data_IF_807183628166
#
_entry.id   IF_807183628166
#
_cell.length_a   1.000
_cell.length_b   1.000
_cell.length_c   1.000
_cell.angle_alpha   90.00
_cell.angle_beta   90.00
_cell.angle_gamma   90.00
#
_symmetry.space_group_name_H-M   'P 1'
#
loop_
_entity.id
_entity.type
_entity.pdbx_description
1 polymer ?
#
# COMPACT_ATOMS: atom_id res chain seq x y z
N UNK A 1 -15.20 27.58 -70.26
CA UNK A 1 -14.33 27.26 -69.77
C UNK A 1 -15.21 27.29 -67.87
N UNK A 2 -15.27 25.84 -67.33
CA UNK A 2 -15.50 25.27 -66.15
C UNK A 2 -14.54 24.64 -65.35
N UNK A 3 -14.51 25.54 -64.33
CA UNK A 3 -13.54 25.61 -63.23
C UNK A 3 -14.26 24.78 -62.32
N UNK A 4 -14.62 23.39 -61.78
CA UNK A 4 -15.02 22.65 -60.93
C UNK A 4 -13.90 23.25 -59.84
N UNK A 5 -14.16 23.94 -58.66
CA UNK A 5 -13.83 23.68 -57.19
C UNK A 5 -13.92 22.29 -56.19
N UNK A 6 -12.91 21.43 -56.68
CA UNK A 6 -13.05 20.19 -55.56
C UNK A 6 -12.53 20.74 -54.23
N UNK A 7 -13.42 21.04 -53.34
CA UNK A 7 -13.35 21.12 -51.86
C UNK A 7 -13.71 19.77 -51.51
N UNK A 8 -12.38 19.51 -51.53
CA UNK A 8 -11.95 17.82 -50.37
C UNK A 8 -12.17 18.08 -49.02
N UNK A 9 -12.66 16.94 -48.18
CA UNK A 9 -12.97 16.55 -47.12
C UNK A 9 -11.40 16.87 -46.31
N UNK A 10 -11.07 17.41 -45.40
CA UNK A 10 -10.48 17.50 -44.29
C UNK A 10 -11.08 17.68 -42.39
N UNK A 11 -12.50 17.12 -42.91
CA UNK A 11 -13.31 17.23 -41.33
C UNK A 11 -13.25 16.01 -40.53
N UNK A 12 -13.10 14.96 -40.77
CA UNK A 12 -13.55 13.25 -40.44
C UNK A 12 -12.73 12.58 -39.59
N UNK A 13 -11.21 13.46 -39.63
CA UNK A 13 -10.05 12.46 -39.18
C UNK A 13 -9.98 13.11 -37.39
N UNK A 14 -9.91 14.13 -37.40
CA UNK A 14 -10.02 14.72 -35.57
C UNK A 14 -10.89 13.90 -34.31
N UNK A 15 -11.93 13.45 -34.85
CA UNK A 15 -12.79 13.58 -33.73
C UNK A 15 -12.56 11.57 -33.13
N UNK A 16 -12.08 10.40 -34.26
CA UNK A 16 -11.82 9.61 -33.86
C UNK A 16 -10.54 9.36 -33.11
N UNK A 17 -9.77 10.24 -32.81
CA UNK A 17 -8.15 10.37 -32.07
C UNK A 17 -8.42 10.53 -30.89
N UNK A 18 -9.55 11.50 -30.81
CA UNK A 18 -9.98 12.01 -29.19
C UNK A 18 -10.35 10.75 -28.76
N UNK A 19 -11.53 10.09 -29.14
CA UNK A 19 -12.24 9.07 -29.05
C UNK A 19 -11.35 8.11 -28.48
N UNK A 20 -10.31 7.54 -28.94
CA UNK A 20 -9.42 6.17 -28.33
C UNK A 20 -8.73 7.10 -27.53
N UNK A 21 -8.30 8.25 -27.11
CA UNK A 21 -7.27 8.89 -26.17
C UNK A 21 -8.31 9.14 -24.97
N UNK A 22 -9.82 9.31 -25.09
CA UNK A 22 -10.41 9.06 -23.88
C UNK A 22 -10.92 8.14 -23.57
N UNK A 23 -10.81 6.97 -24.32
CA UNK A 23 -10.87 5.47 -23.62
C UNK A 23 -10.05 4.44 -23.13
N UNK A 24 -8.47 5.24 -23.97
CA UNK A 24 -7.74 4.68 -23.04
C UNK A 24 -7.10 4.97 -21.66
N UNK A 25 -7.52 6.47 -21.41
CA UNK A 25 -7.62 7.14 -20.52
C UNK A 25 -8.35 6.35 -19.11
N UNK A 26 -9.33 6.32 -19.64
CA UNK A 26 -10.64 5.89 -18.65
C UNK A 26 -9.73 4.34 -18.59
N UNK A 27 -9.56 3.29 -19.22
CA UNK A 27 -8.74 2.38 -19.13
C UNK A 27 -8.17 2.03 -18.05
N UNK A 28 -6.89 3.05 -17.75
CA UNK A 28 -5.95 3.27 -17.19
C UNK A 28 -6.40 3.90 -15.40
N UNK A 29 -7.68 4.31 -15.29
CA UNK A 29 -8.37 4.28 -14.01
C UNK A 29 -9.04 3.24 -13.24
N UNK A 30 -8.77 1.88 -14.28
CA UNK A 30 -9.46 0.78 -13.57
C UNK A 30 -8.75 0.27 -11.96
N UNK A 31 -9.03 0.34 -11.31
CA UNK A 31 -8.68 0.08 -9.85
C UNK A 31 -9.32 -1.67 -9.75
N UNK A 32 -8.34 -2.42 -8.67
CA UNK A 32 -7.95 -2.86 -8.06
C UNK A 32 -8.84 -3.18 -6.78
N UNK A 33 -9.22 -4.41 -6.07
CA UNK A 33 -10.60 -4.86 -5.21
C UNK A 33 -9.99 -6.54 -4.59
N UNK A 34 -8.68 -6.47 -4.42
CA UNK A 34 -7.93 -7.58 -4.01
C UNK A 34 -8.33 -8.13 -2.85
N UNK A 35 -8.61 -9.54 -3.12
CA UNK A 35 -9.30 -10.53 -1.35
C UNK A 35 -8.36 -10.57 -0.22
N UNK A 36 -7.14 -9.94 -0.58
CA UNK A 36 -5.97 -10.09 0.37
C UNK A 36 -6.47 -9.54 1.82
N UNK A 37 -5.65 -9.97 3.12
CA UNK A 37 -5.73 -8.75 3.96
C UNK A 37 -4.63 -7.77 4.07
N UNK A 38 -4.98 -6.66 4.54
CA UNK A 38 -4.13 -5.46 4.43
C UNK A 38 -3.98 -5.10 5.81
N UNK A 39 -2.97 -4.89 6.54
CA UNK A 39 -2.52 -4.73 8.01
C UNK A 39 -2.08 -3.39 8.09
N UNK A 40 -2.45 -2.23 8.61
CA UNK A 40 -1.70 -0.90 8.86
C UNK A 40 -1.17 -0.42 10.10
N UNK A 41 -0.22 -0.92 10.31
CA UNK A 41 0.22 -0.47 12.26
C UNK A 41 0.80 0.44 11.99
N UNK A 42 0.32 1.88 12.59
CA UNK A 42 0.51 3.14 13.00
C UNK A 42 1.38 3.33 14.59
N UNK A 43 2.43 3.89 14.58
CA UNK A 43 2.83 3.55 16.61
C UNK A 43 3.07 4.72 16.74
N UNK A 44 3.39 4.54 17.85
CA UNK A 44 3.56 5.87 18.53
C UNK A 44 4.46 5.84 19.59
N UNK A 45 5.77 6.31 19.44
CA UNK A 45 7.09 5.64 20.71
C UNK A 45 6.77 6.03 21.28
N UNK A 46 7.50 5.70 22.55
CA UNK A 46 7.71 6.32 23.71
C UNK A 46 8.89 7.31 23.58
N UNK A 47 8.99 8.37 24.20
CA UNK A 47 10.19 9.53 24.17
C UNK A 47 11.26 9.19 24.62
N UNK A 48 11.80 8.56 25.49
CA UNK A 48 13.27 8.33 25.71
C UNK A 48 13.96 6.89 24.77
N UNK A 49 13.41 6.90 23.26
CA UNK A 49 13.60 5.11 22.76
C UNK A 49 14.29 5.99 21.64
N UNK A 50 15.71 5.31 21.91
CA UNK A 50 16.92 5.87 20.65
C UNK A 50 15.89 5.74 18.87
N UNK A 51 16.96 6.30 18.36
CA UNK A 51 16.17 5.80 17.03
C UNK A 51 17.00 4.45 16.17
N UNK A 52 18.18 4.52 16.81
CA UNK A 52 18.32 3.03 16.62
C UNK A 52 17.79 2.15 17.19
N UNK A 53 16.62 2.35 18.09
CA UNK A 53 16.25 1.19 18.61
C UNK A 53 14.93 1.06 17.58
N UNK A 54 14.08 2.33 17.42
CA UNK A 54 13.19 1.97 16.73
C UNK A 54 13.16 2.13 15.02
N UNK A 55 14.29 1.72 14.62
CA UNK A 55 14.93 1.13 13.62
C UNK A 55 15.02 -0.21 13.01
N UNK A 56 15.59 -0.59 14.39
CA UNK A 56 15.50 -2.09 15.01
C UNK A 56 14.25 -2.66 14.77
N UNK A 57 13.63 -2.03 15.33
CA UNK A 57 11.92 -2.24 15.34
C UNK A 57 11.69 -2.35 13.67
N UNK A 58 12.08 -2.22 13.48
CA UNK A 58 11.23 -1.94 11.69
C UNK A 58 12.13 -2.48 11.00
N UNK A 59 13.53 -2.79 11.11
CA UNK A 59 14.19 -4.15 10.18
C UNK A 59 13.07 -5.29 10.70
N UNK A 60 13.00 -5.41 12.29
CA UNK A 60 12.35 -6.57 12.73
C UNK A 60 10.97 -6.88 11.94
N UNK A 61 10.29 -6.05 11.39
CA UNK A 61 9.10 -6.06 10.64
C UNK A 61 9.63 -6.98 8.92
N UNK A 62 10.58 -6.00 8.58
CA UNK A 62 11.38 -6.82 7.27
C UNK A 62 11.49 -8.09 7.16
N UNK A 63 12.57 -8.25 8.48
CA UNK A 63 13.03 -9.91 8.64
C UNK A 63 11.54 -10.89 8.90
N UNK A 64 10.16 -10.01 9.57
CA UNK A 64 8.86 -11.09 9.76
C UNK A 64 8.83 -11.30 8.36
N UNK A 65 8.85 -10.01 7.12
CA UNK A 65 8.12 -10.33 5.98
C UNK A 65 8.85 -11.35 5.58
N UNK A 66 9.84 -11.53 5.52
CA UNK A 66 11.23 -12.40 4.64
C UNK A 66 10.92 -14.38 5.17
N UNK A 67 10.79 -13.71 6.50
CA UNK A 67 10.55 -15.24 7.40
C UNK A 67 9.21 -16.04 7.36
N UNK A 68 8.34 -15.09 7.64
CA UNK A 68 6.89 -15.78 8.08
C UNK A 68 6.13 -16.10 6.30
N UNK A 69 5.61 -17.08 6.19
CA UNK A 69 4.76 -17.50 5.28
C UNK A 69 3.53 -16.83 5.16
N UNK A 70 2.95 -16.35 3.93
CA UNK A 70 2.18 -16.16 3.49
C UNK A 70 1.64 -14.24 3.98
N UNK A 71 3.01 -14.31 3.79
CA UNK A 71 3.20 -12.26 3.81
C UNK A 71 3.70 -12.58 2.27
N UNK A 72 2.69 -11.02 1.62
CA UNK A 72 3.01 -10.74 0.24
C UNK A 72 3.59 -9.64 -0.34
N UNK A 73 3.48 -8.72 0.65
CA UNK A 73 3.95 -7.51 0.81
C UNK A 73 4.32 -6.55 1.75
N UNK A 74 5.44 -5.89 1.79
CA UNK A 74 5.45 -4.71 2.99
C UNK A 74 5.52 -3.59 2.68
N UNK A 75 5.41 -2.54 3.47
CA UNK A 75 5.58 -0.95 3.77
C UNK A 75 6.35 -0.68 4.72
N UNK A 76 7.23 -0.31 4.94
CA UNK A 76 8.22 0.56 6.31
C UNK A 76 9.21 1.58 6.18
N UNK A 77 7.96 2.45 5.11
CA UNK A 77 8.24 3.85 5.09
C UNK A 77 6.97 4.58 4.94
N UNK A 78 6.54 5.59 6.00
CA UNK A 78 5.78 6.96 5.58
C UNK A 78 5.97 7.60 4.92
N UNK A 79 5.40 8.15 3.56
CA UNK A 79 5.83 9.31 3.02
C UNK A 79 5.00 10.68 3.80
N UNK A 80 3.39 10.20 4.35
CA UNK A 80 2.86 11.27 5.22
C UNK A 80 1.87 10.66 6.03
N UNK A 81 1.69 11.38 6.82
CA UNK A 81 0.65 10.87 7.96
C UNK A 81 0.33 12.33 8.96
N UNK A 82 -1.49 12.11 8.47
CA UNK A 82 -2.31 13.54 9.15
C UNK A 82 -3.16 12.32 9.45
N UNK A 83 -3.77 12.78 11.21
CA UNK A 83 -3.47 13.88 11.54
C UNK A 83 -1.86 13.19 12.37
N UNK A 84 -0.76 14.00 12.80
CA UNK A 84 0.52 13.77 13.48
C UNK A 84 0.14 13.00 14.92
N UNK A 85 -0.65 12.31 15.60
CA UNK A 85 -0.39 12.13 16.53
C UNK A 85 0.50 10.68 16.43
N UNK A 86 0.58 10.30 15.25
CA UNK A 86 1.39 8.64 15.23
C UNK A 86 3.01 9.45 14.76
N UNK A 87 3.72 8.30 14.99
CA UNK A 87 5.00 8.91 14.77
C UNK A 87 5.90 8.03 13.85
N UNK A 88 5.34 6.87 13.32
CA UNK A 88 5.39 6.25 12.30
C UNK A 88 4.25 5.22 12.01
N UNK A 89 4.25 4.28 10.44
CA UNK A 89 3.14 2.98 10.37
C UNK A 89 4.26 2.24 9.56
N UNK A 90 4.17 0.76 9.34
CA UNK A 90 4.13 -0.19 8.46
C UNK A 90 3.00 -0.95 8.04
N UNK A 91 3.13 -1.47 6.74
CA UNK A 91 1.91 -2.50 6.24
C UNK A 91 2.47 -3.40 5.62
N UNK A 92 1.69 -4.74 6.49
CA UNK A 92 1.88 -5.81 5.49
C UNK A 92 0.38 -6.21 4.88
N UNK A 93 0.72 -7.12 3.77
CA UNK A 93 -0.18 -7.65 2.78
C UNK A 93 -0.03 -9.49 2.68
N UNK A 94 -1.00 -9.53 3.35
CA UNK A 94 -1.43 -11.17 3.92
C UNK A 94 -2.24 -11.90 2.56
N UNK A 95 -1.82 -13.01 2.05
CA UNK A 95 -2.44 -13.70 0.82
C UNK A 95 -3.52 -13.84 1.17
N UNK A 96 -4.05 -14.27 2.39
CA UNK A 96 -5.59 -14.92 3.35
C UNK A 96 -5.98 -14.31 4.81
N UNK A 97 -7.04 -14.29 4.96
CA UNK A 97 -7.11 -14.47 6.29
C UNK A 97 -6.74 -15.09 7.13
N UNK A 98 -6.24 -16.69 6.91
CA UNK A 98 -5.80 -17.43 7.80
C UNK A 98 -4.22 -17.27 7.89
N UNK A 99 -3.34 -16.45 6.71
CA UNK A 99 -2.19 -16.29 7.03
C UNK A 99 -1.77 -15.09 7.46
N UNK A 100 -2.60 -14.13 7.90
CA UNK A 100 -2.27 -12.93 8.82
C UNK A 100 -2.82 -13.43 10.62
N UNK A 101 -3.79 -14.42 10.44
CA UNK A 101 -4.18 -15.30 11.89
C UNK A 101 -3.28 -16.41 11.85
N UNK A 102 -2.13 -16.66 11.02
CA UNK A 102 -0.59 -17.65 11.35
C UNK A 102 0.48 -16.39 11.67
N UNK A 103 0.50 -15.81 11.00
CA UNK A 103 1.39 -14.45 11.07
C UNK A 103 0.86 -13.86 13.23
N UNK A 104 0.49 -13.78 13.65
CA UNK A 104 -0.19 -13.01 14.72
C UNK A 104 0.16 -14.53 15.69
N UNK A 105 -0.10 -15.67 15.43
CA UNK A 105 0.06 -16.93 16.27
C UNK A 105 1.97 -17.41 16.19
N UNK A 106 2.60 -16.85 15.42
CA UNK A 106 4.14 -17.10 14.68
C UNK A 106 4.78 -16.62 16.01
N UNK A 107 5.94 -17.86 16.36
CA UNK A 107 6.91 -17.54 17.50
C UNK A 107 8.10 -16.79 17.04
N UNK A 108 8.30 -16.19 16.07
CA UNK A 108 9.03 -15.21 15.18
C UNK A 108 8.28 -14.02 15.40
N UNK A 109 7.15 -13.49 15.51
CA UNK A 109 6.29 -12.30 16.04
C UNK A 109 6.09 -12.33 17.22
N UNK A 110 6.03 -13.27 17.61
CA UNK A 110 5.89 -13.34 19.15
C UNK A 110 7.35 -12.45 19.82
N UNK A 111 8.61 -12.86 19.15
CA UNK A 111 9.54 -12.79 19.84
C UNK A 111 9.73 -11.15 19.70
N UNK A 112 9.33 -10.86 17.88
CA UNK A 112 9.86 -9.32 17.50
C UNK A 112 8.75 -8.51 18.52
N UNK A 113 7.50 -8.95 18.70
CA UNK A 113 6.53 -7.98 19.64
C UNK A 113 6.78 -7.55 21.12
N UNK A 114 7.27 -8.98 21.33
CA UNK A 114 7.88 -8.65 23.02
C UNK A 114 9.19 -7.63 22.96
N UNK A 115 9.64 -7.29 21.96
CA UNK A 115 10.56 -6.56 21.98
C UNK A 115 10.13 -5.15 21.26
N UNK A 116 8.94 -5.03 20.39
CA UNK A 116 8.46 -3.85 20.35
C UNK A 116 7.71 -3.18 20.96
N UNK A 117 6.73 -4.15 22.15
CA UNK A 117 5.73 -3.46 23.23
C UNK A 117 6.74 -2.88 24.03
N UNK A 118 7.62 -3.25 24.68
CA UNK A 118 8.69 -2.93 25.47
C UNK A 118 8.95 -1.02 24.88
N UNK A 119 8.84 -0.79 23.94
CA UNK A 119 9.32 0.55 23.17
C UNK A 119 7.95 1.38 22.66
N UNK A 120 7.64 0.83 22.06
CA UNK A 120 5.77 1.23 22.08
C UNK A 120 5.65 2.14 23.12
N UNK A 121 4.85 3.60 22.63
CA UNK A 121 3.73 4.18 23.50
C UNK A 121 2.22 3.77 23.57
N UNK A 122 2.12 3.95 22.13
CA UNK A 122 0.64 3.17 21.81
C UNK A 122 0.66 3.02 20.12
N UNK A 123 -0.48 1.72 19.92
CA UNK A 123 -0.43 1.72 18.22
C UNK A 123 -1.81 1.19 17.47
N UNK A 124 -1.94 1.44 16.60
CA UNK A 124 -3.06 1.27 15.99
C UNK A 124 -3.07 0.24 14.78
N UNK A 125 -3.40 -1.01 15.00
CA UNK A 125 -3.19 -2.01 13.50
C UNK A 125 -4.79 -2.38 13.13
N UNK A 126 -5.61 -1.93 12.30
CA UNK A 126 -6.57 -2.33 11.56
C UNK A 126 -6.22 -3.09 10.33
N UNK A 127 -6.89 -4.12 10.19
CA UNK A 127 -6.77 -5.02 9.27
C UNK A 127 -8.04 -4.65 8.14
N UNK A 128 -7.89 -4.68 6.73
CA UNK A 128 -8.82 -4.78 5.97
C UNK A 128 -8.63 -5.30 4.74
N UNK A 129 -9.65 -5.76 3.86
CA UNK A 129 -9.84 -6.53 2.81
C UNK A 129 -11.25 -5.92 2.40
N UNK A 130 -11.67 -6.44 0.90
CA UNK A 130 -12.92 -6.13 0.13
C UNK A 130 -13.49 -7.16 0.12
N UNK A 131 -14.93 -6.95 -0.18
CA UNK A 131 -16.28 -7.67 -0.07
C UNK A 131 -16.15 -9.05 -0.53
#
# INVERSE_FOLDING_TARGET
>A
MNRKLLIGGAGLTMAAVFGAGYAAGQAKNAFAQPKTVLQVSMIKWKKDVSDADRQKAMDGVKELAGKIPGIKTVWLKVDRMQPRDYDTAFALEFTSREAANDYAENPLHETWSKAYLAIRDASISPQLTNP
#
